data_IF_234160067642
#
_entry.id   IF_234160067642
#
_cell.length_a   1.000
_cell.length_b   1.000
_cell.length_c   1.000
_cell.angle_alpha   90.00
_cell.angle_beta   90.00
_cell.angle_gamma   90.00
#
_symmetry.space_group_name_H-M   'P 1'
#
loop_
_entity.id
_entity.type
_entity.pdbx_description
1 polymer ?
#
# COMPACT_ATOMS: atom_id res chain seq x y z
N UNK A 1 -34.39 -62.64 6.03
CA UNK A 1 -35.70 -62.00 4.89
C UNK A 1 -34.15 -61.12 4.27
N UNK A 2 -33.83 -61.18 3.20
CA UNK A 2 -32.67 -60.58 2.71
C UNK A 2 -32.50 -59.39 2.36
N UNK A 3 -30.84 -58.62 2.35
CA UNK A 3 -30.49 -57.36 2.35
C UNK A 3 -30.84 -56.53 0.85
N UNK A 4 -30.81 -55.12 1.49
CA UNK A 4 -31.52 -54.19 0.35
C UNK A 4 -30.09 -53.52 0.02
N UNK A 5 -29.28 -53.44 -1.20
CA UNK A 5 -27.91 -53.15 -1.51
C UNK A 5 -27.84 -51.99 -2.04
N UNK A 6 -26.87 -51.50 -1.67
CA UNK A 6 -25.95 -50.00 -1.78
C UNK A 6 -25.66 -49.29 -2.94
N UNK A 7 -25.94 -48.04 -3.00
CA UNK A 7 -25.72 -47.05 -3.75
C UNK A 7 -24.94 -46.08 -3.40
N UNK A 8 -23.45 -46.41 -3.48
CA UNK A 8 -22.54 -45.10 -3.86
C UNK A 8 -22.58 -43.83 -4.49
N UNK A 9 -23.01 -42.91 -3.20
CA UNK A 9 -22.64 -41.28 -4.39
C UNK A 9 -21.42 -41.48 -5.28
N UNK A 10 -21.22 -41.08 -5.73
CA UNK A 10 -19.89 -40.71 -6.89
C UNK A 10 -19.28 -39.56 -5.91
N UNK A 11 -18.19 -40.03 -5.25
CA UNK A 11 -17.36 -38.89 -4.38
C UNK A 11 -16.86 -37.95 -5.39
N UNK A 12 -17.02 -36.61 -5.53
CA UNK A 12 -16.64 -35.67 -6.78
C UNK A 12 -14.99 -35.87 -6.93
N UNK A 13 -14.59 -35.95 -8.17
CA UNK A 13 -13.20 -36.39 -7.90
C UNK A 13 -12.63 -35.28 -7.56
N UNK A 14 -11.41 -35.47 -6.77
CA UNK A 14 -10.39 -34.60 -6.13
C UNK A 14 -9.47 -34.43 -7.29
N UNK A 15 -9.95 -32.89 -7.78
CA UNK A 15 -9.16 -32.37 -8.68
C UNK A 15 -7.64 -32.98 -8.28
N UNK A 16 -6.50 -33.41 -8.95
CA UNK A 16 -5.09 -33.49 -8.83
C UNK A 16 -4.42 -32.34 -8.87
N UNK A 17 -4.40 -31.68 -7.86
CA UNK A 17 -3.37 -30.52 -8.47
C UNK A 17 -2.22 -30.77 -9.05
N UNK A 18 -1.81 -30.61 -10.09
CA UNK A 18 -0.44 -30.47 -11.51
C UNK A 18 0.68 -30.05 -10.55
N UNK A 19 1.75 -31.29 -10.42
CA UNK A 19 2.60 -31.42 -9.64
C UNK A 19 3.48 -30.65 -11.04
N UNK A 20 3.72 -29.24 -10.64
CA UNK A 20 4.83 -28.37 -10.96
C UNK A 20 6.24 -29.56 -11.26
N UNK A 21 6.54 -29.61 -12.17
CA UNK A 21 7.98 -30.66 -12.98
C UNK A 21 9.21 -29.42 -12.09
N UNK A 22 8.95 -29.74 -11.30
CA UNK A 22 10.49 -29.01 -10.62
C UNK A 22 11.93 -29.45 -11.85
N UNK A 23 12.27 -28.30 -11.94
CA UNK A 23 13.82 -28.44 -13.21
C UNK A 23 15.22 -29.04 -12.48
N UNK A 24 15.65 -29.78 -12.46
CA UNK A 24 16.64 -30.79 -11.77
C UNK A 24 18.06 -29.90 -11.44
N UNK A 25 17.92 -28.78 -12.46
CA UNK A 25 19.11 -28.02 -12.45
C UNK A 25 18.37 -26.83 -11.30
N UNK A 26 17.92 -26.57 -10.93
CA UNK A 26 17.50 -25.74 -10.23
C UNK A 26 16.56 -25.38 -8.89
N UNK A 27 17.51 -25.35 -7.64
CA UNK A 27 17.11 -25.41 -6.30
C UNK A 27 16.36 -24.12 -5.53
N UNK A 28 14.93 -24.56 -4.94
CA UNK A 28 14.64 -22.70 -4.24
C UNK A 28 15.62 -22.75 -2.78
N UNK A 29 16.21 -21.95 -3.03
CA UNK A 29 17.18 -21.13 -1.74
C UNK A 29 16.14 -20.32 -1.31
N UNK A 30 15.30 -21.11 -0.63
CA UNK A 30 14.61 -20.02 0.30
C UNK A 30 15.29 -19.01 1.51
N UNK A 31 15.45 -17.78 1.59
CA UNK A 31 15.86 -16.93 2.65
C UNK A 31 15.33 -16.54 3.63
N UNK A 32 15.86 -17.11 4.87
CA UNK A 32 14.87 -16.39 6.05
C UNK A 32 15.47 -15.11 6.58
N UNK A 33 14.55 -14.45 6.39
CA UNK A 33 15.07 -13.01 6.78
C UNK A 33 14.29 -12.12 7.80
N UNK A 34 14.15 -13.09 9.37
CA UNK A 34 13.66 -13.20 10.74
C UNK A 34 15.47 -13.08 11.51
N UNK A 35 14.65 -12.49 12.73
CA UNK A 35 15.80 -11.75 13.87
C UNK A 35 17.30 -13.01 13.71
N UNK A 36 18.35 -12.48 13.28
CA UNK A 36 19.33 -13.41 13.35
C UNK A 36 19.64 -14.41 12.47
N UNK A 37 18.72 -13.85 11.03
CA UNK A 37 18.56 -14.86 9.72
C UNK A 37 19.75 -14.23 8.73
N UNK A 38 19.33 -13.98 7.30
CA UNK A 38 19.98 -14.01 6.72
C UNK A 38 20.11 -12.44 6.44
N UNK A 39 20.89 -11.75 5.59
CA UNK A 39 20.80 -10.34 5.79
C UNK A 39 19.13 -9.58 4.83
N UNK A 40 19.14 -8.60 5.80
CA UNK A 40 17.54 -8.27 4.87
C UNK A 40 17.76 -7.58 4.08
N UNK A 41 16.43 -7.37 3.13
CA UNK A 41 15.88 -6.74 1.66
C UNK A 41 16.31 -5.64 2.14
N UNK A 42 16.76 -4.56 0.88
CA UNK A 42 16.40 -3.19 0.71
C UNK A 42 15.04 -2.77 1.47
N UNK A 43 14.79 -1.85 2.67
CA UNK A 43 13.43 -1.93 2.74
C UNK A 43 13.39 -0.28 2.73
N UNK A 44 12.28 0.25 2.26
CA UNK A 44 12.14 1.87 2.30
C UNK A 44 12.06 2.72 3.74
N UNK A 45 13.26 3.34 3.52
CA UNK A 45 13.94 3.74 4.57
C UNK A 45 13.48 5.62 4.11
N UNK A 46 12.39 6.05 3.52
CA UNK A 46 12.34 7.37 3.34
C UNK A 46 11.64 8.02 5.20
N UNK A 47 10.97 7.26 5.71
CA UNK A 47 10.63 7.49 7.21
C UNK A 47 11.23 7.66 7.93
N UNK A 48 12.61 6.77 8.05
CA UNK A 48 13.33 6.33 9.21
C UNK A 48 14.96 7.61 8.64
N UNK A 49 15.08 8.47 7.74
CA UNK A 49 16.14 8.67 7.42
C UNK A 49 15.95 10.39 7.96
N UNK A 50 17.41 10.36 8.41
CA UNK A 50 17.10 11.81 8.81
C UNK A 50 16.83 12.68 8.09
N UNK A 51 16.17 13.48 7.37
CA UNK A 51 15.57 14.47 6.64
C UNK A 51 16.49 15.65 6.75
N UNK A 52 16.78 16.69 5.75
CA UNK A 52 17.78 18.01 6.34
C UNK A 52 16.79 18.29 6.73
N UNK A 53 17.10 19.57 7.48
CA UNK A 53 16.56 20.17 8.57
C UNK A 53 15.90 20.92 8.24
N UNK A 54 15.74 21.64 6.74
CA UNK A 54 14.88 22.68 6.60
C UNK A 54 13.49 22.15 5.71
N UNK A 55 13.53 20.53 5.74
CA UNK A 55 12.16 19.90 4.88
C UNK A 55 11.57 19.17 6.38
N UNK A 56 12.46 19.32 8.15
CA UNK A 56 11.73 18.97 8.94
C UNK A 56 11.32 20.29 9.65
N UNK A 57 11.63 21.47 9.83
CA UNK A 57 11.07 22.55 9.67
C UNK A 57 9.77 22.63 9.04
N UNK A 58 9.68 22.42 7.97
CA UNK A 58 8.15 22.91 6.86
C UNK A 58 7.07 21.85 6.91
N UNK A 59 7.30 20.60 7.71
CA UNK A 59 6.92 19.41 8.25
C UNK A 59 6.16 20.04 9.19
N UNK A 60 6.93 20.22 10.35
CA UNK A 60 6.20 20.48 12.04
C UNK A 60 5.69 21.58 11.71
N UNK A 61 5.93 23.05 10.93
CA UNK A 61 5.14 24.16 10.95
C UNK A 61 3.46 23.48 9.74
N UNK A 62 3.75 22.61 8.95
CA UNK A 62 2.57 22.18 8.29
C UNK A 62 1.51 21.80 9.51
N UNK A 63 2.37 20.86 10.42
CA UNK A 63 1.89 19.58 11.49
C UNK A 63 1.11 21.02 12.55
N UNK A 64 1.98 21.59 12.62
CA UNK A 64 1.69 23.13 14.06
C UNK A 64 0.26 23.89 13.58
N UNK A 65 -0.11 23.96 12.23
CA UNK A 65 -1.19 24.81 11.45
C UNK A 65 -2.46 23.88 11.41
N UNK A 66 -2.03 22.69 11.56
CA UNK A 66 -3.46 21.49 11.37
C UNK A 66 -3.67 21.15 12.74
N UNK A 67 -2.99 21.38 14.34
CA UNK A 67 -3.15 20.98 15.09
C UNK A 67 -3.86 21.92 15.80
N UNK A 68 -3.19 23.24 15.79
CA UNK A 68 -3.54 24.13 16.26
C UNK A 68 -5.07 24.51 16.01
N UNK A 69 -5.83 25.52 17.03
CA UNK A 69 -6.67 26.22 16.34
C UNK A 69 -6.48 27.31 15.08
N UNK A 70 -6.58 27.17 13.82
CA UNK A 70 -6.16 28.99 13.23
C UNK A 70 -7.35 29.81 13.47
N UNK A 71 -6.91 31.04 13.41
CA UNK A 71 -8.05 32.55 13.54
C UNK A 71 -8.51 32.53 12.24
N UNK A 72 -10.32 32.65 12.03
CA UNK A 72 -10.64 32.71 11.28
C UNK A 72 -10.27 33.12 10.02
N UNK A 73 -9.90 34.45 10.30
CA UNK A 73 -9.17 35.47 9.03
C UNK A 73 -7.99 34.82 8.63
N UNK A 74 -7.52 33.99 8.95
CA UNK A 74 -5.93 33.36 8.49
C UNK A 74 -6.31 31.86 7.95
N UNK A 75 -7.66 31.41 8.21
CA UNK A 75 -8.63 30.12 8.06
C UNK A 75 -9.23 30.35 6.64
N UNK A 76 -9.75 31.57 5.95
CA UNK A 76 -9.99 31.44 4.82
C UNK A 76 -9.24 31.39 3.30
N UNK A 77 -7.95 31.86 3.56
CA UNK A 77 -7.30 31.49 2.55
C UNK A 77 -7.31 29.40 2.32
N UNK A 78 -7.56 28.63 3.20
CA UNK A 78 -7.30 27.45 2.50
C UNK A 78 -8.18 26.94 2.19
N UNK A 79 -9.71 27.87 2.09
CA UNK A 79 -10.63 27.74 1.81
C UNK A 79 -10.77 28.31 -0.19
N UNK A 80 -10.37 27.34 -0.71
CA UNK A 80 -10.05 27.90 -2.00
C UNK A 80 -11.22 27.70 -3.32
N UNK A 81 -10.98 28.45 -4.47
CA UNK A 81 -12.39 28.26 -5.56
C UNK A 81 -11.33 27.17 -6.50
N UNK A 82 -12.80 25.88 -6.76
CA UNK A 82 -12.74 25.06 -7.80
C UNK A 82 -12.07 25.17 -8.73
N UNK A 83 -10.97 24.14 -8.89
CA UNK A 83 -9.95 23.84 -10.35
C UNK A 83 -10.58 24.52 -11.59
N UNK A 84 -11.85 23.92 -11.92
CA UNK A 84 -12.67 24.39 -13.14
C UNK A 84 -12.91 25.58 -13.07
N UNK A 85 -13.39 26.50 -12.12
CA UNK A 85 -13.49 28.02 -12.01
C UNK A 85 -11.99 28.65 -11.62
N UNK A 86 -11.05 27.88 -11.24
CA UNK A 86 -9.79 28.48 -11.52
C UNK A 86 -8.95 28.78 -12.76
N UNK A 87 -9.24 27.81 -13.64
CA UNK A 87 -8.80 27.39 -15.08
C UNK A 87 -9.24 28.39 -15.87
N UNK A 88 -10.87 28.56 -15.69
CA UNK A 88 -11.30 29.84 -16.58
C UNK A 88 -11.19 31.14 -16.19
N UNK A 89 -11.01 31.32 -14.62
CA UNK A 89 -10.61 32.64 -14.18
C UNK A 89 -8.53 33.14 -15.24
N UNK A 90 -7.88 31.57 -14.54
CA UNK A 90 -6.57 32.36 -15.60
C UNK A 90 -6.33 32.48 -16.45
N UNK A 91 -7.30 31.59 -17.50
CA UNK A 91 -7.33 32.24 -18.79
C UNK A 91 -7.91 33.32 -19.11
N UNK A 92 -8.93 33.72 -18.33
CA UNK A 92 -9.13 35.24 -18.79
C UNK A 92 -8.43 35.66 -18.35
N UNK A 93 -7.28 35.78 -17.50
CA UNK A 93 -6.26 36.67 -17.02
C UNK A 93 -5.42 36.92 -17.30
N UNK A 94 -5.18 36.14 -18.11
CA UNK A 94 -3.59 35.86 -19.05
C UNK A 94 -3.98 36.29 -20.44
N UNK A 95 -5.53 36.92 -21.29
CA UNK A 95 -5.63 37.40 -22.48
C UNK A 95 -5.00 39.25 -21.79
#
# INVERSE_FOLDING_TARGET
MDPKKGGKAPVAAAKKKPKKVVNPLFENRLKQFEIDGALPPKKDLTQFVKWPKAIQIQGKKRILKQRLKVPPTLNQFTKTLDKNLATSMFKMLLI
#
